data_IF_047054363932
#
_entry.id   IF_047054363932
#
_cell.length_a   1.000
_cell.length_b   1.000
_cell.length_c   1.000
_cell.angle_alpha   90.00
_cell.angle_beta   90.00
_cell.angle_gamma   90.00
#
_symmetry.space_group_name_H-M   'P 1'
#
loop_
_entity.id
_entity.type
_entity.pdbx_description
1 polymer ?
#
# COMPACT_ATOMS: atom_id res chain seq x y z
N UNK A 1 -15.85 38.41 42.42
CA UNK A 1 -17.34 38.18 42.11
C UNK A 1 -16.47 36.44 41.71
N UNK A 2 -17.03 35.48 42.57
CA UNK A 2 -16.65 34.51 42.24
C UNK A 2 -18.17 33.83 42.45
N UNK A 3 -18.28 33.34 40.68
CA UNK A 3 -19.49 32.13 41.16
C UNK A 3 -19.52 30.93 41.01
N UNK A 4 -19.46 30.36 42.58
CA UNK A 4 -19.23 28.63 42.45
C UNK A 4 -20.66 28.09 41.65
N UNK A 5 -20.37 26.93 41.04
CA UNK A 5 -21.67 26.36 40.33
C UNK A 5 -22.10 25.24 41.76
N UNK A 6 -23.36 25.15 41.31
CA UNK A 6 -24.16 24.09 42.45
C UNK A 6 -23.18 22.70 42.37
N UNK A 7 -23.29 22.29 43.64
CA UNK A 7 -23.11 21.37 44.39
C UNK A 7 -23.47 19.86 43.69
N UNK A 8 -23.62 18.85 42.98
CA UNK A 8 -24.70 17.78 43.09
C UNK A 8 -24.64 17.68 44.43
N UNK A 9 -25.63 17.59 45.14
CA UNK A 9 -25.94 16.72 46.17
C UNK A 9 -25.58 15.31 46.31
N UNK A 10 -25.64 14.85 46.87
CA UNK A 10 -25.10 13.32 46.84
C UNK A 10 -26.22 13.03 47.50
N UNK A 11 -27.12 12.52 46.73
CA UNK A 11 -28.43 12.19 47.36
C UNK A 11 -27.98 10.11 47.90
N UNK A 12 -27.49 9.92 48.52
CA UNK A 12 -27.17 8.90 49.44
C UNK A 12 -28.25 7.86 49.41
N UNK A 13 -29.41 7.63 48.19
CA UNK A 13 -30.46 6.71 48.38
C UNK A 13 -30.03 5.22 49.08
N UNK A 14 -30.65 4.75 49.79
CA UNK A 14 -30.97 3.25 49.58
C UNK A 14 -30.73 2.44 48.80
N UNK A 15 -30.89 3.05 47.20
CA UNK A 15 -31.04 2.23 46.33
C UNK A 15 -29.55 2.87 45.43
N UNK A 16 -28.55 3.39 45.84
CA UNK A 16 -27.04 3.18 45.08
C UNK A 16 -26.43 2.49 45.55
N UNK A 17 -27.03 1.31 46.46
CA UNK A 17 -26.40 -0.26 46.15
C UNK A 17 -27.13 -1.35 45.23
N UNK A 18 -28.58 -0.81 45.08
CA UNK A 18 -29.21 -1.82 43.70
C UNK A 18 -28.82 -1.17 42.19
N UNK A 19 -27.36 -0.64 42.58
CA UNK A 19 -26.77 -0.40 40.87
C UNK A 19 -26.75 -1.94 40.01
N UNK A 20 -27.85 -2.52 39.00
CA UNK A 20 -27.80 -3.91 38.52
C UNK A 20 -26.54 -3.99 38.16
N UNK A 21 -25.50 -5.57 38.39
CA UNK A 21 -24.61 -5.83 38.02
C UNK A 21 -23.79 -5.55 36.46
N UNK A 22 -25.28 -5.73 35.85
CA UNK A 22 -24.96 -5.29 34.57
C UNK A 22 -24.72 -3.65 34.17
N UNK A 23 -25.01 -2.54 35.27
CA UNK A 23 -24.72 -1.01 34.70
C UNK A 23 -24.00 -0.89 35.24
N UNK A 24 -23.38 -2.08 36.09
CA UNK A 24 -22.24 -1.83 37.20
C UNK A 24 -20.76 -2.50 36.22
N UNK A 25 -20.93 -3.20 35.12
CA UNK A 25 -20.14 -3.56 34.51
C UNK A 25 -20.38 -2.20 33.14
N UNK A 26 -21.38 -1.86 32.67
CA UNK A 26 -21.25 -0.87 32.00
C UNK A 26 -20.42 0.45 32.13
N UNK A 27 -20.68 0.98 33.59
CA UNK A 27 -19.83 1.96 34.09
C UNK A 27 -18.79 1.67 33.81
N UNK A 28 -18.06 0.47 34.59
CA UNK A 28 -16.51 -0.32 34.50
C UNK A 28 -16.12 0.11 33.14
N UNK A 29 -16.64 -0.48 31.95
CA UNK A 29 -16.90 -0.54 31.02
C UNK A 29 -16.36 0.40 29.61
N UNK A 30 -17.55 1.66 30.50
CA UNK A 30 -17.46 3.07 30.42
C UNK A 30 -16.27 3.64 30.31
N UNK A 31 -15.42 3.57 31.68
CA UNK A 31 -14.25 4.05 31.43
C UNK A 31 -13.09 3.53 30.90
N UNK A 32 -13.54 2.36 30.02
CA UNK A 32 -12.67 1.62 29.16
C UNK A 32 -12.74 2.57 27.80
N UNK A 33 -13.68 3.39 27.25
CA UNK A 33 -14.33 4.27 25.90
C UNK A 33 -12.69 5.23 26.33
N UNK A 34 -12.25 5.71 27.06
CA UNK A 34 -11.41 7.47 26.67
C UNK A 34 -9.78 6.56 26.61
N UNK A 35 -9.52 5.25 27.07
CA UNK A 35 -8.45 4.77 27.17
C UNK A 35 -8.22 3.91 25.58
N UNK A 36 -9.41 3.86 25.21
CA UNK A 36 -9.73 3.73 23.29
C UNK A 36 -9.61 3.71 22.08
N UNK A 37 -8.93 5.63 22.23
CA UNK A 37 -9.05 6.74 21.35
C UNK A 37 -7.58 6.03 20.42
N UNK A 38 -8.28 6.53 19.28
CA UNK A 38 -7.37 6.92 18.17
C UNK A 38 -6.10 7.66 18.41
N UNK A 39 -5.15 7.33 18.34
CA UNK A 39 -3.67 7.86 18.74
C UNK A 39 -2.66 7.95 17.33
N UNK A 40 -1.98 9.28 16.94
CA UNK A 40 -0.82 9.06 16.18
C UNK A 40 0.04 8.36 16.37
N UNK A 41 0.70 8.40 17.18
CA UNK A 41 1.78 7.22 17.36
C UNK A 41 0.94 5.35 17.42
N UNK A 42 -0.26 5.63 17.44
CA UNK A 42 -0.79 4.07 17.41
C UNK A 42 -1.12 3.85 15.88
N UNK A 43 -0.81 4.62 15.08
CA UNK A 43 -1.47 4.52 13.62
C UNK A 43 0.38 4.65 12.48
N UNK A 44 1.35 5.43 13.45
CA UNK A 44 2.37 5.71 12.90
C UNK A 44 3.26 3.99 13.24
N UNK A 45 3.20 3.29 14.66
CA UNK A 45 3.54 2.20 14.58
C UNK A 45 3.16 1.18 13.87
N UNK A 46 1.77 1.18 13.89
CA UNK A 46 0.99 0.34 12.36
C UNK A 46 1.47 0.66 11.37
N UNK A 47 1.43 1.71 10.64
CA UNK A 47 2.16 1.95 9.50
C UNK A 47 3.65 1.15 9.45
N UNK A 48 4.60 1.47 10.44
CA UNK A 48 5.83 1.19 10.20
C UNK A 48 5.49 -0.47 10.50
N UNK A 49 4.93 -1.26 11.13
CA UNK A 49 4.71 -2.42 11.14
C UNK A 49 4.39 -3.07 10.30
N UNK A 50 3.51 -2.48 9.22
CA UNK A 50 3.02 -2.61 7.77
C UNK A 50 4.69 -2.44 6.50
N UNK A 51 5.44 -1.67 6.82
CA UNK A 51 6.60 -1.44 6.44
C UNK A 51 7.69 -2.01 6.67
N UNK A 52 7.50 -2.65 7.83
CA UNK A 52 8.52 -3.66 8.22
C UNK A 52 8.10 -5.03 7.84
N UNK A 53 7.04 -5.36 7.36
CA UNK A 53 6.14 -6.67 6.69
C UNK A 53 6.60 -6.64 5.55
N UNK A 54 6.85 -5.25 4.97
CA UNK A 54 7.15 -5.58 3.89
C UNK A 54 8.30 -5.76 3.21
N UNK A 55 9.13 -5.01 4.38
CA UNK A 55 11.14 -5.83 4.03
C UNK A 55 11.03 -7.13 4.34
N UNK A 56 10.69 -7.85 5.42
CA UNK A 56 10.62 -9.07 5.74
C UNK A 56 10.17 -10.12 4.28
N UNK A 57 8.80 -9.53 3.47
CA UNK A 57 8.86 -10.16 2.56
C UNK A 57 9.81 -10.24 1.26
N UNK A 58 10.55 -8.75 1.09
CA UNK A 58 11.28 -8.82 0.08
C UNK A 58 12.48 -10.01 0.75
N UNK A 59 13.22 -9.91 2.17
CA UNK A 59 13.98 -10.83 2.73
C UNK A 59 14.25 -12.03 2.29
N UNK A 60 12.24 -12.54 2.30
CA UNK A 60 11.75 -13.92 2.59
C UNK A 60 12.12 -14.62 0.83
N UNK A 61 11.64 -13.14 0.04
CA UNK A 61 11.68 -13.85 -1.30
C UNK A 61 13.34 -14.03 -1.88
N UNK A 62 14.07 -12.85 -1.10
CA UNK A 62 15.80 -13.19 -1.62
C UNK A 62 16.23 -14.40 -1.45
N UNK A 63 16.21 -14.30 -0.04
CA UNK A 63 16.85 -15.85 0.71
C UNK A 63 16.10 -16.94 0.09
N UNK A 64 14.82 -17.03 -0.37
CA UNK A 64 14.34 -18.24 -1.17
C UNK A 64 15.06 -18.28 -2.11
N UNK A 65 14.65 -17.56 -3.12
CA UNK A 65 15.41 -17.31 -4.29
C UNK A 65 16.85 -18.26 -4.13
N UNK A 66 17.67 -17.80 -3.37
CA UNK A 66 19.13 -17.75 -3.20
C UNK A 66 18.97 -19.37 -3.13
N UNK A 67 17.98 -20.20 -1.88
CA UNK A 67 18.12 -21.12 -1.76
C UNK A 67 17.69 -22.26 -2.56
N UNK A 68 16.53 -21.38 -3.39
CA UNK A 68 15.99 -22.68 -4.51
C UNK A 68 17.20 -22.48 -5.80
N UNK A 69 17.91 -21.90 -6.04
CA UNK A 69 18.83 -21.96 -7.03
C UNK A 69 20.17 -22.48 -6.97
N UNK A 70 20.40 -22.67 -5.40
CA UNK A 70 21.50 -23.58 -5.44
C UNK A 70 21.47 -24.90 -4.91
N UNK A 71 19.94 -25.13 -4.70
CA UNK A 71 19.25 -26.70 -4.28
C UNK A 71 18.80 -26.85 -6.28
N UNK A 72 18.84 -26.11 -7.38
CA UNK A 72 18.00 -26.95 -8.16
C UNK A 72 19.12 -27.21 -9.14
N UNK A 73 18.86 -28.57 -9.74
CA UNK A 73 19.62 -29.21 -10.85
C UNK A 73 19.71 -27.55 -11.47
N UNK A 74 21.14 -27.64 -11.92
CA UNK A 74 21.39 -26.88 -13.31
C UNK A 74 20.41 -26.86 -14.47
N UNK A 75 20.10 -27.87 -15.15
CA UNK A 75 19.21 -28.03 -16.03
C UNK A 75 17.83 -27.87 -16.24
N UNK A 76 17.52 -27.45 -14.95
CA UNK A 76 15.90 -27.57 -14.67
C UNK A 76 15.89 -25.81 -14.06
N UNK A 77 16.74 -24.96 -14.03
CA UNK A 77 17.18 -23.76 -13.94
C UNK A 77 16.70 -23.03 -15.19
N UNK A 78 15.57 -21.98 -15.43
CA UNK A 78 15.38 -21.12 -16.16
C UNK A 78 16.05 -19.76 -16.81
N UNK A 79 16.89 -19.37 -17.48
CA UNK A 79 17.56 -18.22 -17.74
C UNK A 79 16.19 -17.53 -18.57
N UNK A 80 16.20 -15.82 -18.25
CA UNK A 80 15.54 -15.22 -18.94
C UNK A 80 16.28 -13.80 -19.12
N UNK A 81 17.27 -13.48 -20.35
CA UNK A 81 18.10 -12.39 -19.92
C UNK A 81 16.92 -11.57 -21.26
N UNK A 82 16.34 -10.12 -21.08
CA UNK A 82 15.86 -8.82 -22.24
C UNK A 82 16.98 -8.49 -23.01
N UNK A 83 17.40 -9.56 -24.35
CA UNK A 83 18.77 -8.62 -24.94
C UNK A 83 18.46 -7.57 -25.78
N UNK A 84 17.23 -6.80 -25.20
CA UNK A 84 16.94 -5.64 -25.81
C UNK A 84 17.37 -4.30 -25.09
N UNK A 85 17.36 -4.39 -23.96
CA UNK A 85 17.29 -3.02 -22.53
C UNK A 85 18.72 -3.38 -21.91
N UNK A 86 19.37 -4.78 -21.75
CA UNK A 86 19.81 -5.36 -20.53
C UNK A 86 19.95 -5.31 -19.51
N UNK A 87 18.37 -4.66 -18.81
CA UNK A 87 18.07 -4.53 -17.69
C UNK A 87 17.44 -5.77 -16.96
N UNK A 88 17.35 -6.71 -16.99
CA UNK A 88 16.47 -8.15 -16.97
C UNK A 88 17.15 -8.84 -16.92
N UNK A 89 17.74 -9.27 -15.82
CA UNK A 89 18.51 -10.81 -16.21
C UNK A 89 17.92 -11.93 -14.91
N UNK A 90 16.65 -12.38 -15.24
CA UNK A 90 16.54 -13.42 -13.92
C UNK A 90 16.92 -14.66 -14.56
N UNK A 91 17.30 -15.46 -13.10
CA UNK A 91 17.20 -17.25 -12.95
C UNK A 91 16.43 -17.33 -12.23
N UNK A 92 15.36 -18.22 -12.66
CA UNK A 92 14.61 -18.69 -11.39
C UNK A 92 14.05 -20.48 -11.61
N UNK A 93 14.00 -21.00 -10.48
CA UNK A 93 13.69 -22.12 -10.53
C UNK A 93 12.15 -22.58 -10.96
N UNK A 94 11.69 -23.60 -11.19
CA UNK A 94 10.28 -23.64 -11.32
C UNK A 94 9.67 -23.57 -9.86
N UNK A 95 10.21 -23.93 -9.05
CA UNK A 95 9.53 -23.98 -7.82
C UNK A 95 9.25 -22.28 -7.60
N UNK A 96 9.81 -21.76 -8.03
CA UNK A 96 9.72 -20.34 -7.58
C UNK A 96 8.49 -19.78 -8.27
N UNK A 97 8.70 -19.87 -9.58
CA UNK A 97 7.21 -20.10 -10.94
C UNK A 97 5.43 -19.65 -9.58
N UNK A 98 5.87 -21.11 -9.45
CA UNK A 98 4.38 -21.40 -8.12
C UNK A 98 4.18 -20.63 -7.27
N UNK A 99 5.17 -20.26 -6.50
CA UNK A 99 5.12 -19.20 -5.51
C UNK A 99 4.84 -17.79 -5.95
N UNK A 100 5.47 -17.10 -6.98
CA UNK A 100 5.08 -16.05 -7.21
C UNK A 100 3.28 -16.18 -7.95
N UNK A 101 3.38 -17.43 -8.44
CA UNK A 101 1.52 -16.98 -8.58
C UNK A 101 0.51 -17.06 -7.42
N UNK A 102 1.08 -18.15 -6.33
CA UNK A 102 0.52 -17.80 -5.48
C UNK A 102 0.45 -16.25 -4.58
N UNK A 103 1.73 -15.93 -4.36
CA UNK A 103 2.03 -14.28 -3.99
C UNK A 103 1.29 -12.93 -4.83
N UNK A 104 0.82 -13.36 -5.86
CA UNK A 104 0.32 -12.38 -6.87
C UNK A 104 -1.11 -12.52 -6.44
N UNK A 105 -1.68 -13.52 -6.56
CA UNK A 105 -3.35 -14.20 -6.21
C UNK A 105 -3.38 -13.62 -4.63
N UNK A 106 -2.74 -13.64 -3.61
CA UNK A 106 -2.71 -12.94 -1.95
C UNK A 106 -2.57 -11.70 -2.71
N UNK A 107 -1.85 -11.14 -3.04
CA UNK A 107 -1.64 -9.40 -3.35
C UNK A 107 -2.86 -8.95 -4.09
N UNK A 108 -3.54 -9.59 -5.00
CA UNK A 108 -4.90 -9.09 -5.49
C UNK A 108 -6.16 -8.98 -4.72
N UNK A 109 -5.92 -10.64 -3.69
CA UNK A 109 -7.47 -11.16 -2.84
C UNK A 109 -7.28 -10.26 -1.92
N UNK A 110 -6.19 -9.41 -1.10
CA UNK A 110 -6.43 -9.03 0.00
C UNK A 110 -6.81 -7.90 0.40
N UNK A 111 -6.60 -6.58 -0.93
CA UNK A 111 -6.74 -5.29 -0.56
C UNK A 111 -8.40 -5.37 -0.88
N UNK A 112 -8.93 -6.62 -1.55
CA UNK A 112 -10.78 -6.29 -1.93
C UNK A 112 -11.44 -6.79 -0.57
N UNK A 113 -10.84 -7.45 0.38
CA UNK A 113 -10.98 -8.35 1.49
C UNK A 113 -11.07 -7.31 2.59
N UNK A 114 -9.59 -6.43 2.30
CA UNK A 114 -9.61 -5.35 3.33
C UNK A 114 -11.16 -4.19 3.22
N UNK A 115 -11.12 -3.57 1.72
CA UNK A 115 -12.49 -3.04 1.79
C UNK A 115 -13.62 -3.90 2.06
N UNK A 116 -13.66 -5.15 1.83
CA UNK A 116 -15.59 -5.25 2.07
C UNK A 116 -15.44 -5.83 3.76
N UNK A 117 -14.21 -6.39 4.50
CA UNK A 117 -14.22 -6.40 6.19
C UNK A 117 -13.45 -5.78 6.02
N UNK A 118 -13.97 -4.93 7.10
CA UNK A 118 -12.82 -3.67 7.81
C UNK A 118 -12.19 -4.41 9.36
N UNK A 119 -13.11 -5.30 9.92
CA UNK A 119 -12.29 -5.98 11.25
C UNK A 119 -11.13 -6.83 11.00
N UNK A 120 -11.06 -6.97 9.76
CA UNK A 120 -10.03 -7.98 8.88
C UNK A 120 -8.63 -7.31 9.01
N UNK A 121 -8.62 -6.00 8.74
CA UNK A 121 -7.35 -5.45 8.26
C UNK A 121 -6.19 -5.74 8.64
N UNK A 122 -5.91 -6.37 10.33
CA UNK A 122 -4.58 -6.48 10.90
C UNK A 122 -4.12 -7.58 9.91
N UNK A 123 -5.03 -8.61 9.49
CA UNK A 123 -4.61 -9.68 8.96
C UNK A 123 -4.43 -9.40 7.73
N UNK A 124 -5.14 -8.95 6.86
CA UNK A 124 -5.01 -9.00 5.62
C UNK A 124 -4.25 -8.30 4.90
N UNK A 125 -4.29 -7.04 5.90
CA UNK A 125 -2.91 -6.08 5.70
C UNK A 125 -2.01 -6.64 5.82
N UNK A 126 -1.35 -7.04 6.56
CA UNK A 126 -0.35 -8.06 7.18
C UNK A 126 0.12 -8.81 5.59
N UNK A 127 -0.96 -9.68 5.39
CA UNK A 127 -0.98 -10.60 4.17
C UNK A 127 -0.16 -9.77 2.77
N UNK A 128 -0.91 -8.96 3.05
CA UNK A 128 -0.94 -8.14 1.59
C UNK A 128 0.70 -6.99 1.58
N UNK A 129 1.11 -6.57 2.73
CA UNK A 129 2.19 -6.07 3.11
C UNK A 129 3.74 -7.47 2.75
N UNK A 130 3.26 -8.30 3.09
CA UNK A 130 4.37 -9.45 2.97
C UNK A 130 4.65 -9.79 1.30
N UNK A 131 3.35 -9.76 0.70
CA UNK A 131 3.07 -10.16 -0.51
C UNK A 131 3.75 -9.49 -1.36
N UNK A 132 3.69 -8.23 -1.07
CA UNK A 132 4.17 -7.00 -1.83
C UNK A 132 5.49 -6.89 -1.54
N UNK A 133 5.99 -7.03 -0.41
CA UNK A 133 7.47 -6.95 -0.17
C UNK A 133 7.98 -8.22 -0.90
N UNK A 134 7.35 -9.34 -1.30
CA UNK A 134 7.62 -10.96 -2.03
C UNK A 134 7.51 -10.04 -3.35
N UNK A 135 6.71 -9.79 -3.99
CA UNK A 135 6.75 -8.68 -4.96
C UNK A 135 8.31 -7.98 -5.77
N UNK A 136 8.44 -7.02 -5.00
CA UNK A 136 9.68 -6.31 -4.56
C UNK A 136 10.77 -7.28 -4.81
N UNK A 137 10.88 -7.87 -3.95
CA UNK A 137 12.15 -9.28 -3.79
C UNK A 137 12.32 -9.59 -5.43
N UNK A 138 11.18 -10.27 -5.55
CA UNK A 138 11.37 -10.63 -7.04
C UNK A 138 11.66 -9.91 -8.29
N UNK A 139 11.38 -8.34 -8.17
CA UNK A 139 11.99 -7.88 -9.06
C UNK A 139 13.54 -7.28 -8.83
N UNK A 140 13.65 -7.24 -8.05
CA UNK A 140 15.62 -7.09 -7.60
C UNK A 140 16.08 -8.03 -7.78
N UNK A 141 15.41 -9.29 -7.81
CA UNK A 141 16.32 -10.77 -8.26
C UNK A 141 16.70 -10.67 -9.90
N UNK A 142 15.63 -9.83 -10.41
CA UNK A 142 14.79 -9.95 -12.06
C UNK A 142 15.84 -8.80 -12.70
N UNK A 143 16.77 -8.39 -11.72
CA UNK A 143 17.25 -7.17 -12.12
C UNK A 143 18.94 -7.22 -12.53
N UNK A 144 19.63 -7.16 -13.41
CA UNK A 144 21.00 -7.65 -13.71
C UNK A 144 21.58 -6.95 -12.59
N UNK A 145 22.75 -7.59 -12.32
CA UNK A 145 23.81 -6.92 -11.06
C UNK A 145 23.73 -5.82 -11.02
N UNK A 146 24.31 -5.00 -12.50
CA UNK A 146 24.40 -3.70 -12.21
C UNK A 146 23.02 -2.90 -12.27
N UNK A 147 22.34 -2.91 -12.28
CA UNK A 147 20.44 -2.50 -12.10
C UNK A 147 20.07 -2.45 -10.86
N UNK A 148 20.67 -3.47 -9.75
CA UNK A 148 20.13 -3.69 -8.52
C UNK A 148 19.96 -2.45 -7.24
N UNK A 149 21.13 -1.29 -7.60
CA UNK A 149 20.83 -0.59 -6.83
C UNK A 149 19.80 0.70 -6.91
N UNK A 150 19.18 0.21 -8.13
CA UNK A 150 17.30 0.66 -8.68
C UNK A 150 16.44 0.71 -7.37
N UNK A 151 16.43 -0.43 -7.19
CA UNK A 151 15.56 -0.63 -6.09
C UNK A 151 15.55 -0.06 -4.91
N UNK A 152 17.02 0.10 -4.17
CA UNK A 152 17.47 0.89 -2.75
C UNK A 152 17.03 2.22 -3.06
N UNK A 153 17.12 2.80 -4.69
CA UNK A 153 17.16 4.16 -5.18
C UNK A 153 15.78 4.53 -4.98
N UNK A 154 14.96 3.64 -5.66
CA UNK A 154 13.46 4.04 -5.90
C UNK A 154 12.93 4.02 -3.81
N UNK A 155 13.38 3.20 -3.60
CA UNK A 155 12.78 3.06 -1.80
C UNK A 155 12.91 5.04 -1.16
N UNK A 156 14.25 5.18 -1.47
CA UNK A 156 14.85 6.60 -1.44
C UNK A 156 13.63 7.64 -1.58
N UNK A 157 13.63 7.26 -2.71
CA UNK A 157 12.66 8.62 -3.59
C UNK A 157 11.65 8.40 -2.64
N UNK A 158 10.55 7.61 -2.39
CA UNK A 158 9.45 7.05 -1.91
C UNK A 158 9.85 7.74 -0.47
N UNK A 159 10.59 7.61 0.80
CA UNK A 159 10.56 8.00 1.51
C UNK A 159 10.79 9.54 1.52
N UNK A 160 11.94 10.39 0.36
CA UNK A 160 11.55 11.68 0.07
C UNK A 160 9.98 12.30 -0.06
N UNK A 161 9.60 11.52 -1.04
CA UNK A 161 8.36 12.15 -1.72
C UNK A 161 7.25 12.13 -0.55
N UNK A 162 6.99 11.17 0.24
CA UNK A 162 6.21 10.91 1.78
C UNK A 162 6.11 11.85 2.57
N UNK A 163 8.00 12.02 3.15
CA UNK A 163 8.27 13.07 3.56
C UNK A 163 7.89 14.40 3.53
N UNK A 164 7.82 15.06 1.83
CA UNK A 164 7.73 15.84 1.39
C UNK A 164 6.54 16.34 1.27
N UNK A 165 5.26 15.84 0.86
CA UNK A 165 3.90 15.35 1.31
C UNK A 165 3.77 15.63 2.85
N UNK A 166 4.17 14.87 3.47
CA UNK A 166 3.66 15.20 4.66
C UNK A 166 4.39 16.82 5.19
N UNK A 167 5.21 17.05 4.96
CA UNK A 167 5.82 18.64 5.00
C UNK A 167 4.73 19.77 4.54
N UNK A 168 4.01 19.29 3.46
CA UNK A 168 3.18 20.30 2.94
C UNK A 168 1.71 20.47 3.14
N UNK A 169 1.75 18.70 3.90
CA UNK A 169 0.13 19.07 5.02
C UNK A 169 0.41 19.72 6.23
N UNK A 170 1.46 19.22 6.72
CA UNK A 170 1.49 19.62 8.16
C UNK A 170 1.59 21.18 8.30
N UNK A 171 2.21 21.75 7.07
CA UNK A 171 1.97 23.06 6.78
C UNK A 171 0.90 23.85 6.72
N UNK A 172 -0.08 22.82 6.15
CA UNK A 172 -1.71 23.55 5.49
C UNK A 172 -1.47 24.17 4.60
N UNK A 173 -0.43 23.90 3.76
CA UNK A 173 0.00 24.34 2.57
C UNK A 173 -1.78 24.00 1.53
N UNK A 174 -1.68 22.86 1.58
CA UNK A 174 -2.74 22.43 0.68
C UNK A 174 -4.12 22.01 1.66
N UNK A 175 -5.42 21.93 1.23
CA UNK A 175 -6.28 22.08 2.28
C UNK A 175 -7.21 20.37 1.89
N UNK A 176 -7.44 19.73 2.27
CA UNK A 176 -8.35 18.70 1.69
C UNK A 176 -9.55 19.17 2.18
N UNK A 177 -10.26 19.29 1.50
CA UNK A 177 -11.95 19.69 1.27
C UNK A 177 -12.64 18.77 1.01
N UNK A 178 -13.89 18.55 1.39
CA UNK A 178 -14.96 18.02 0.59
C UNK A 178 -15.02 17.71 -1.04
N UNK A 179 -15.13 18.62 -1.52
CA UNK A 179 -14.82 18.52 -2.68
C UNK A 179 -13.51 17.86 -3.26
N UNK A 180 -12.31 18.10 -2.58
CA UNK A 180 -11.30 17.41 -3.42
C UNK A 180 -11.19 15.80 -2.82
N UNK A 181 -11.79 15.43 -1.90
CA UNK A 181 -12.10 13.75 -1.33
C UNK A 181 -13.42 13.41 -2.41
N UNK A 182 -13.73 14.32 -2.99
CA UNK A 182 -15.31 14.04 -4.35
C UNK A 182 -14.63 13.79 -5.35
N UNK A 183 -13.50 14.66 -5.50
CA UNK A 183 -12.54 14.27 -7.32
C UNK A 183 -11.89 13.21 -6.72
N UNK A 184 -10.92 12.95 -5.61
CA UNK A 184 -10.16 11.90 -5.79
C UNK A 184 -10.87 10.60 -5.48
N UNK A 185 -12.28 10.54 -4.81
CA UNK A 185 -13.23 9.18 -4.99
C UNK A 185 -13.54 9.48 -6.98
N UNK A 186 -13.83 10.29 -7.54
CA UNK A 186 -14.05 10.14 -9.04
C UNK A 186 -12.88 8.92 -10.12
N UNK A 187 -11.70 9.81 -9.58
CA UNK A 187 -10.62 9.88 -9.83
C UNK A 187 -10.32 8.08 -9.79
N UNK A 188 -10.33 7.49 -8.28
CA UNK A 188 -10.25 6.14 -7.87
C UNK A 188 -11.13 5.09 -8.67
N UNK A 189 -12.24 5.61 -8.55
CA UNK A 189 -13.24 5.17 -9.37
C UNK A 189 -12.88 4.39 -10.80
N UNK A 190 -12.93 5.88 -11.31
CA UNK A 190 -12.39 5.70 -12.63
C UNK A 190 -11.40 4.63 -13.00
N UNK A 191 -10.40 4.58 -12.47
CA UNK A 191 -8.92 4.08 -12.04
C UNK A 191 -9.41 1.96 -12.34
N UNK A 192 -10.61 2.07 -11.40
CA UNK A 192 -10.59 0.82 -11.01
C UNK A 192 -11.75 0.21 -12.47
N UNK A 193 -12.72 1.06 -12.60
CA UNK A 193 -13.65 0.88 -14.02
C UNK A 193 -12.15 0.68 -15.23
N UNK A 194 -11.42 1.74 -14.79
CA UNK A 194 -10.77 1.38 -16.63
C UNK A 194 -10.06 0.17 -16.36
N UNK A 195 -9.46 -0.24 -15.36
CA UNK A 195 -8.24 -1.46 -14.64
C UNK A 195 -9.46 -2.55 -15.04
N UNK A 196 -10.49 -2.79 -14.36
CA UNK A 196 -10.99 -3.94 -14.68
C UNK A 196 -11.90 -4.19 -16.46
N UNK A 197 -12.39 -2.86 -16.74
CA UNK A 197 -12.53 -3.41 -18.22
C UNK A 197 -11.55 -3.38 -18.92
N UNK A 198 -10.19 -3.15 -18.76
CA UNK A 198 -8.95 -3.88 -19.34
C UNK A 198 -8.65 -5.37 -18.97
N UNK A 199 -9.07 -5.28 -17.95
CA UNK A 199 -9.00 -7.11 -17.36
C UNK A 199 -9.56 -7.70 -18.22
N UNK A 200 -10.69 -7.39 -18.35
CA UNK A 200 -11.95 -8.32 -18.69
C UNK A 200 -11.82 -8.70 -20.13
N UNK A 201 -11.54 -6.99 -21.07
CA UNK A 201 -11.05 -7.22 -22.64
C UNK A 201 -9.74 -8.09 -22.64
N UNK A 202 -8.68 -7.95 -22.11
CA UNK A 202 -7.72 -9.23 -22.06
C UNK A 202 -8.04 -10.98 -21.74
N UNK A 203 -9.47 -11.06 -21.53
CA UNK A 203 -9.66 -12.25 -21.47
C UNK A 203 -10.36 -13.09 -22.37
N UNK A 204 -10.39 -11.97 -23.40
CA UNK A 204 -10.96 -12.25 -25.08
C UNK A 204 -10.56 -12.92 -25.76
N UNK A 205 -9.80 -13.82 -25.95
CA UNK A 205 -8.68 -14.17 -27.10
C UNK A 205 -9.09 -13.58 -28.62
N UNK A 206 -10.30 -13.31 -28.71
CA UNK A 206 -10.69 -12.52 -30.24
C UNK A 206 -10.09 -11.16 -30.21
N UNK A 207 -10.09 -10.32 -29.03
CA UNK A 207 -9.58 -8.81 -28.75
C UNK A 207 -8.68 -9.11 -28.27
N UNK A 208 -8.15 -9.86 -27.34
CA UNK A 208 -6.36 -9.87 -26.81
C UNK A 208 -5.57 -9.81 -28.34
N UNK A 209 -5.70 -10.83 -29.17
CA UNK A 209 -5.16 -11.02 -30.48
C UNK A 209 -5.37 -9.83 -31.57
N UNK A 210 -6.37 -9.32 -31.22
CA UNK A 210 -6.65 -7.79 -32.46
C UNK A 210 -5.02 -7.38 -32.36
N UNK A 211 -5.44 -6.95 -33.45
CA UNK A 211 -4.14 -5.64 -34.39
C UNK A 211 -4.38 -4.32 -33.50
N UNK A 212 -5.66 -3.94 -33.08
CA UNK A 212 -6.09 -2.99 -32.20
C UNK A 212 -5.56 -2.96 -31.24
N UNK A 213 -5.69 -4.12 -30.49
CA UNK A 213 -5.22 -4.30 -28.43
C UNK A 213 -3.28 -4.05 -28.89
N UNK A 214 -2.67 -5.09 -29.84
CA UNK A 214 -1.66 -5.52 -30.18
C UNK A 214 -0.64 -3.94 -30.20
N UNK A 215 -1.33 -2.97 -30.96
CA UNK A 215 -1.04 -1.64 -31.25
C UNK A 215 -1.17 -0.66 -30.23
N UNK A 216 -2.14 -0.87 -29.50
CA UNK A 216 -2.46 0.16 -28.13
C UNK A 216 -1.17 -0.34 -26.92
N UNK A 217 -0.97 -1.46 -26.86
CA UNK A 217 -0.33 -2.23 -26.03
C UNK A 217 1.13 -1.48 -26.44
N UNK A 218 1.29 -1.58 -27.44
CA UNK A 218 2.46 -1.31 -28.42
C UNK A 218 2.37 0.00 -27.59
N UNK A 219 1.95 1.13 -28.04
CA UNK A 219 2.07 2.12 -28.06
C UNK A 219 2.32 2.80 -26.52
N UNK A 220 1.21 2.17 -25.39
CA UNK A 220 1.23 2.23 -23.81
C UNK A 220 2.56 1.58 -23.48
N UNK A 221 3.88 0.80 -24.09
CA UNK A 221 4.77 0.38 -23.69
C UNK A 221 5.82 1.37 -23.68
N UNK A 222 5.70 2.14 -24.99
CA UNK A 222 7.15 3.45 -25.72
C UNK A 222 7.43 3.95 -24.44
N UNK A 223 8.64 3.98 -24.16
CA UNK A 223 9.57 4.81 -22.99
C UNK A 223 9.02 6.06 -22.80
N UNK A 224 8.52 6.92 -23.64
CA UNK A 224 8.15 8.20 -23.49
C UNK A 224 6.75 8.48 -22.54
N UNK A 225 5.55 7.45 -23.43
CA UNK A 225 4.33 7.44 -22.71
C UNK A 225 4.23 6.67 -21.48
N UNK A 226 4.98 6.03 -21.64
CA UNK A 226 4.94 5.01 -20.45
C UNK A 226 6.19 6.24 -18.94
N UNK A 227 6.96 6.42 -19.28
CA UNK A 227 7.14 7.10 -18.16
C UNK A 227 5.90 8.61 -17.55
N UNK A 228 5.39 9.12 -18.80
CA UNK A 228 4.34 10.58 -18.73
C UNK A 228 3.34 9.49 -17.74
N UNK A 229 2.83 8.73 -18.00
CA UNK A 229 1.52 7.68 -17.55
C UNK A 229 2.39 7.60 -15.84
N UNK A 230 3.37 6.81 -15.51
CA UNK A 230 3.68 7.08 -14.37
C UNK A 230 4.02 8.08 -13.14
N UNK A 231 4.43 9.33 -13.62
CA UNK A 231 4.36 10.51 -13.41
C UNK A 231 3.01 11.00 -13.18
N UNK A 232 1.94 10.74 -14.00
CA UNK A 232 0.71 11.49 -13.67
C UNK A 232 0.33 10.38 -12.81
N UNK A 233 0.54 8.98 -12.00
CA UNK A 233 0.02 8.23 -11.37
C UNK A 233 0.86 8.53 -9.60
N UNK A 234 1.91 9.06 -9.73
CA UNK A 234 2.78 9.44 -8.85
C UNK A 234 2.08 10.55 -8.37
N UNK A 235 1.95 11.51 -9.07
CA UNK A 235 0.85 12.99 -8.68
C UNK A 235 -0.30 12.66 -8.08
N UNK A 236 -1.52 11.44 -8.70
CA UNK A 236 -2.38 11.02 -8.14
C UNK A 236 -2.24 10.72 -6.89
N UNK A 237 -1.04 9.73 -6.62
CA UNK A 237 -0.79 8.79 -5.80
C UNK A 237 -0.63 10.29 -4.24
N UNK A 238 0.28 10.88 -4.92
CA UNK A 238 0.67 11.89 -3.73
C UNK A 238 -0.62 12.90 -3.41
N UNK A 239 -1.52 12.72 -4.06
CA UNK A 239 -2.82 13.61 -3.94
C UNK A 239 -3.74 12.54 -2.93
N UNK A 240 -3.61 11.48 -3.25
CA UNK A 240 -4.43 10.49 -2.50
C UNK A 240 -3.68 10.58 -0.69
N UNK A 241 -2.59 10.75 -0.46
CA UNK A 241 -1.46 10.32 0.46
C UNK A 241 -2.18 12.17 1.02
N UNK A 242 -2.18 12.72 0.97
CA UNK A 242 -2.79 14.20 1.53
C UNK A 242 -4.16 14.16 2.04
N UNK A 243 -4.89 13.04 1.24
CA UNK A 243 -6.26 12.83 2.14
C UNK A 243 -6.15 11.55 2.93
N UNK A 244 -4.85 10.84 2.88
CA UNK A 244 -4.48 9.79 4.09
C UNK A 244 -4.47 10.97 5.09
N UNK A 245 -3.07 11.25 5.35
CA UNK A 245 -3.27 12.40 6.51
C UNK A 245 -4.03 13.14 7.16
N UNK A 246 -4.95 13.64 6.36
CA UNK A 246 -6.40 14.18 6.73
C UNK A 246 -7.15 13.61 7.45
N UNK A 247 -7.52 12.06 6.76
CA UNK A 247 -7.97 10.61 7.51
C UNK A 247 -7.87 10.58 8.71
N UNK A 248 -6.41 10.66 8.79
CA UNK A 248 -5.59 10.42 10.08
C UNK A 248 -5.97 11.65 10.96
N UNK A 249 -5.60 12.58 10.90
CA UNK A 249 -5.89 13.74 11.45
C UNK A 249 -7.43 13.63 12.24
N UNK A 250 -7.98 13.29 11.18
CA UNK A 250 -9.80 13.31 11.56
C UNK A 250 -10.22 12.12 12.45
N UNK A 251 -9.00 11.34 12.35
CA UNK A 251 -9.49 9.83 13.54
C UNK A 251 -9.08 9.99 14.99
N UNK A 252 -8.14 10.76 14.87
CA UNK A 252 -7.73 11.45 16.09
C UNK A 252 -8.03 12.78 16.78
N UNK A 253 -8.26 13.50 16.10
CA UNK A 253 -9.31 14.21 16.41
C UNK A 253 -10.86 14.29 17.25
N UNK A 254 -11.46 13.18 16.03
CA UNK A 254 -12.83 13.29 16.72
C UNK A 254 -12.39 11.56 17.49
N UNK A 255 -11.25 11.65 18.28
CA UNK A 255 -11.34 9.91 19.24
C UNK A 255 -11.72 8.84 18.61
N UNK A 256 -11.70 8.55 17.36
CA UNK A 256 -12.44 7.42 16.94
C UNK A 256 -11.68 6.18 17.65
N UNK A 257 -12.61 5.19 18.09
CA UNK A 257 -12.16 3.87 18.46
C UNK A 257 -10.50 3.42 17.84
N UNK A 258 -10.30 2.57 18.62
CA UNK A 258 -8.40 2.67 18.18
C UNK A 258 -8.42 1.62 17.54
N UNK A 259 -9.61 0.85 17.01
CA UNK A 259 -9.60 -0.29 16.00
C UNK A 259 -9.88 0.38 14.68
N UNK A 260 -9.63 1.68 14.41
CA UNK A 260 -9.38 2.13 13.37
C UNK A 260 -8.32 2.82 12.72
N UNK A 261 -7.23 2.94 13.89
CA UNK A 261 -5.71 3.13 13.38
C UNK A 261 -5.14 1.73 12.52
N UNK A 262 -5.75 0.91 12.09
CA UNK A 262 -5.33 -0.54 11.80
C UNK A 262 -5.92 0.06 10.37
N UNK A 263 -6.77 0.83 9.94
CA UNK A 263 -7.83 0.91 8.36
C UNK A 263 -6.68 2.57 8.13
N UNK A 264 -6.43 3.39 8.66
CA UNK A 264 -5.58 4.44 8.48
C UNK A 264 -4.36 4.29 8.21
N UNK A 265 -3.68 3.34 9.25
CA UNK A 265 -2.59 2.91 8.91
C UNK A 265 -2.29 2.01 7.35
N UNK A 266 -3.21 1.39 7.37
CA UNK A 266 -2.92 0.48 6.22
C UNK A 266 -3.44 1.42 4.58
N UNK A 267 -4.16 2.11 4.89
CA UNK A 267 -4.44 2.87 3.41
C UNK A 267 -3.61 4.04 3.64
N UNK A 268 -2.39 4.07 4.09
CA UNK A 268 -1.11 5.43 4.46
C UNK A 268 -0.30 4.18 3.66
N UNK A 269 0.00 3.11 4.46
CA UNK A 269 0.99 1.79 4.02
C UNK A 269 0.56 1.58 2.77
N UNK A 270 -0.44 0.97 1.87
CA UNK A 270 -0.86 0.97 0.58
C UNK A 270 -0.20 2.23 -0.32
N UNK A 271 -0.46 3.27 -0.33
CA UNK A 271 -0.41 4.52 -0.81
C UNK A 271 1.43 4.42 -1.07
N UNK A 272 1.95 4.07 0.03
CA UNK A 272 3.32 4.21 0.08
C UNK A 272 3.74 3.14 -0.62
N UNK A 273 3.63 2.05 -1.07
CA UNK A 273 3.88 1.04 -1.50
C UNK A 273 3.29 1.04 -3.27
N UNK A 274 2.24 1.62 -3.46
CA UNK A 274 1.82 2.16 -4.42
C UNK A 274 2.66 2.87 -5.35
N UNK A 275 3.31 4.00 -4.57
CA UNK A 275 4.24 4.90 -4.94
C UNK A 275 5.79 4.86 -5.42
N UNK A 276 6.48 3.43 -4.42
CA UNK A 276 7.57 2.65 -4.65
C UNK A 276 7.64 2.08 -6.37
N UNK A 277 6.54 1.34 -6.25
CA UNK A 277 6.17 0.86 -7.33
C UNK A 277 6.33 1.73 -8.44
N UNK A 278 5.75 2.56 -8.72
CA UNK A 278 5.53 3.89 -9.70
C UNK A 278 7.25 4.35 -10.01
N UNK A 279 7.81 4.27 -8.45
CA UNK A 279 9.01 5.44 -9.18
C UNK A 279 9.69 4.43 -9.63
N UNK A 280 9.83 3.06 -8.78
CA UNK A 280 10.56 1.58 -9.74
C UNK A 280 10.36 1.50 -11.37
N UNK A 281 8.89 2.14 -12.02
CA UNK A 281 9.08 2.09 -13.13
C UNK A 281 9.30 2.84 -14.10
N UNK A 282 9.50 4.14 -13.38
CA UNK A 282 9.93 5.66 -13.88
C UNK A 282 11.62 5.10 -14.11
N UNK A 283 12.03 4.59 -13.17
CA UNK A 283 13.76 4.78 -12.71
C UNK A 283 14.13 3.12 -13.80
N UNK A 284 13.18 2.03 -14.02
CA UNK A 284 13.40 1.09 -14.89
C UNK A 284 13.41 1.51 -16.33
N UNK A 285 12.38 2.51 -16.61
CA UNK A 285 12.20 2.87 -17.75
C UNK A 285 13.48 3.68 -18.50
N UNK A 286 13.61 5.13 -17.59
CA UNK A 286 15.04 5.98 -17.72
C UNK A 286 16.36 4.51 -17.96
N UNK A 287 16.41 3.90 -17.35
CA UNK A 287 17.73 3.05 -17.01
C UNK A 287 17.79 2.42 -18.19
N UNK A 288 17.01 1.45 -18.74
CA UNK A 288 16.67 0.89 -19.64
C UNK A 288 16.60 1.23 -20.95
N UNK A 289 16.05 2.76 -21.34
CA UNK A 289 16.66 3.16 -22.65
C UNK A 289 17.67 3.52 -22.62
N UNK A 290 18.80 4.15 -21.76
CA UNK A 290 19.64 4.18 -22.08
C UNK A 290 20.99 3.67 -22.45
N UNK A 291 20.63 2.17 -22.65
CA UNK A 291 21.32 1.29 -22.99
C UNK A 291 21.31 1.09 -24.34
N UNK A 292 20.10 1.41 -24.77
CA UNK A 292 20.41 1.56 -26.13
C UNK A 292 20.95 3.05 -27.28
N UNK A 293 21.74 3.37 -26.41
CA UNK A 293 22.07 4.30 -27.20
C UNK A 293 23.80 4.50 -27.23
N UNK A 294 24.66 3.15 -26.74
CA UNK A 294 25.29 2.64 -27.17
C UNK A 294 25.72 1.89 -27.71
#
# INVERSE_FOLDING_TARGET
MNYQAPQQTKKSGLFSNLANPVLRKLQKNGEYESSNAATYAGITSKTLFFLLATLIGVAACLLLHKILITNAAAESLMHYVDTKNGIIDLTFAPAEAIIMVVVLLISLITPFLAWLIRPTIPVVGTLYSLAQGFLIGYITTALAPEYKFISLLAMLLTLALVGGMLFVYAKRIIQVTAKFRGVLMAIFFSLIATGIIYMILMLIPGIRNSAFFGNISAFMNTPIVSIGVSILFVIIASLFMLADFDTIEQCVTNQVDKKYEWMAAWGLSYMILYIYFKILRILLTIFGNRSNSK
#
